data_IF_886171230741
#
_entry.id   IF_886171230741
#
_cell.length_a   1.000
_cell.length_b   1.000
_cell.length_c   1.000
_cell.angle_alpha   90.00
_cell.angle_beta   90.00
_cell.angle_gamma   90.00
#
_symmetry.space_group_name_H-M   'P 1'
#
loop_
_entity.id
_entity.type
_entity.pdbx_description
1 polymer ?
#
# COMPACT_ATOMS: atom_id res chain seq x y z
N UNK A 1 16.32 -6.22 -22.57
CA UNK A 1 16.20 -5.13 -22.63
C UNK A 1 14.89 -4.22 -23.00
N UNK A 2 14.16 -4.40 -22.91
CA UNK A 2 12.62 -3.90 -23.12
C UNK A 2 12.17 -3.30 -21.94
N UNK A 3 12.31 -3.54 -21.00
CA UNK A 3 12.07 -2.64 -19.73
C UNK A 3 12.77 -1.27 -19.19
N UNK A 4 13.90 -0.88 -19.87
CA UNK A 4 14.47 -0.03 -19.33
C UNK A 4 13.83 1.29 -19.80
N UNK A 5 12.55 1.06 -21.08
CA UNK A 5 12.59 2.36 -21.90
C UNK A 5 11.17 2.54 -20.77
N UNK A 6 9.84 1.41 -20.48
CA UNK A 6 9.54 1.96 -19.57
C UNK A 6 9.69 2.46 -18.52
N UNK A 7 10.65 2.27 -17.55
CA UNK A 7 10.85 2.45 -16.51
C UNK A 7 11.36 4.58 -16.93
N UNK A 8 11.96 4.88 -17.78
CA UNK A 8 12.98 5.79 -18.60
C UNK A 8 11.49 6.20 -18.68
N UNK A 9 10.35 6.24 -19.32
CA UNK A 9 9.21 6.88 -19.56
C UNK A 9 8.54 6.86 -18.46
N UNK A 10 7.89 6.33 -17.72
CA UNK A 10 7.74 6.52 -16.35
C UNK A 10 8.33 7.81 -15.41
N UNK A 11 9.78 7.46 -15.57
CA UNK A 11 10.34 8.46 -14.65
C UNK A 11 10.15 10.05 -15.68
N UNK A 12 10.15 10.21 -17.05
CA UNK A 12 10.25 11.36 -18.09
C UNK A 12 8.76 11.64 -17.81
N UNK A 13 7.58 10.90 -17.40
CA UNK A 13 6.07 11.41 -16.97
C UNK A 13 6.46 12.09 -15.49
N UNK A 14 6.98 11.03 -15.02
CA UNK A 14 7.38 11.98 -13.32
C UNK A 14 7.75 12.98 -13.53
N UNK A 15 9.02 13.76 -14.24
CA UNK A 15 9.91 14.66 -14.58
C UNK A 15 8.76 15.45 -15.00
N UNK A 16 7.82 15.51 -16.12
CA UNK A 16 6.61 16.18 -16.67
C UNK A 16 6.01 16.80 -16.22
N UNK A 17 5.23 15.85 -14.44
CA UNK A 17 4.63 16.91 -13.87
C UNK A 17 5.11 17.83 -12.96
N UNK A 18 6.67 17.30 -12.70
CA UNK A 18 7.51 17.97 -11.51
C UNK A 18 7.95 19.36 -12.23
N UNK A 19 7.88 19.77 -13.30
CA UNK A 19 8.39 21.43 -14.11
C UNK A 19 7.52 22.17 -13.58
N UNK A 20 6.18 21.60 -13.35
CA UNK A 20 4.91 22.78 -12.94
C UNK A 20 5.52 23.58 -12.07
N UNK A 21 6.08 22.98 -10.38
CA UNK A 21 6.07 23.67 -9.72
C UNK A 21 7.81 23.16 -8.39
N UNK A 22 8.52 24.21 -8.34
CA UNK A 22 9.43 23.93 -7.34
C UNK A 22 10.30 22.45 -7.54
N UNK A 23 11.71 22.40 -7.87
CA UNK A 23 12.19 21.05 -8.12
C UNK A 23 12.85 20.69 -7.04
N UNK A 24 12.65 21.07 -5.76
CA UNK A 24 12.74 20.47 -4.37
C UNK A 24 11.76 19.12 -3.71
N UNK A 25 10.31 19.54 -4.47
CA UNK A 25 9.04 18.65 -3.85
C UNK A 25 8.87 17.65 -4.56
N UNK A 26 10.22 17.00 -5.25
CA UNK A 26 9.54 16.33 -6.07
C UNK A 26 10.26 14.88 -6.03
N UNK A 27 9.87 14.19 -5.73
CA UNK A 27 11.00 12.65 -5.19
C UNK A 27 9.82 11.83 -5.63
N UNK A 28 9.66 11.25 -6.35
CA UNK A 28 8.33 10.32 -6.94
C UNK A 28 9.39 8.85 -7.57
N UNK A 29 9.27 8.56 -6.40
CA UNK A 29 10.04 7.00 -6.95
C UNK A 29 9.20 6.51 -7.53
N UNK A 30 9.96 5.75 -9.12
CA UNK A 30 9.11 5.28 -9.80
C UNK A 30 8.46 3.36 -9.50
N UNK A 31 6.85 3.69 -9.53
CA UNK A 31 6.28 1.92 -8.85
C UNK A 31 6.88 1.12 -9.63
N UNK A 32 7.53 0.51 -8.98
CA UNK A 32 8.68 -0.82 -9.92
C UNK A 32 7.15 -2.32 -10.40
N UNK A 33 6.53 -2.04 -11.04
CA UNK A 33 5.56 -3.06 -11.56
C UNK A 33 6.27 -4.60 -11.22
N UNK A 34 5.63 -4.94 -10.20
CA UNK A 34 6.15 -6.34 -9.28
C UNK A 34 6.72 -6.26 -7.84
N UNK A 35 5.31 -7.05 -7.13
CA UNK A 35 5.73 -6.87 -5.63
C UNK A 35 6.99 -7.01 -4.83
N UNK A 36 7.55 -6.53 -3.49
CA UNK A 36 8.87 -6.35 -3.42
C UNK A 36 9.93 -5.83 -3.78
N UNK A 37 9.38 -4.18 -4.69
CA UNK A 37 10.58 -3.61 -5.21
C UNK A 37 11.51 -2.80 -2.98
N UNK A 38 12.31 -2.92 -3.46
CA UNK A 38 13.36 -2.12 -2.61
C UNK A 38 14.11 -0.87 -3.25
N UNK A 39 14.46 0.33 -2.38
CA UNK A 39 15.39 1.28 -3.41
C UNK A 39 17.15 0.68 -3.14
N UNK A 40 17.37 0.25 -4.18
CA UNK A 40 19.35 0.00 -3.66
C UNK A 40 19.69 1.32 -3.99
N UNK A 41 21.22 2.20 -3.61
CA UNK A 41 21.57 2.78 -3.01
C UNK A 41 22.03 3.16 -4.67
N UNK A 42 22.14 2.26 -5.44
CA UNK A 42 22.65 2.52 -6.79
C UNK A 42 21.39 3.59 -7.80
N UNK A 43 20.22 2.82 -7.64
CA UNK A 43 18.86 3.68 -7.65
C UNK A 43 18.83 5.27 -6.65
N UNK A 44 18.88 5.40 -5.77
CA UNK A 44 19.35 6.96 -5.24
C UNK A 44 19.87 7.69 -6.29
N UNK A 45 21.61 7.05 -5.90
CA UNK A 45 22.21 7.68 -6.85
C UNK A 45 21.45 8.54 -8.35
N UNK A 46 21.34 7.38 -8.91
CA UNK A 46 20.20 7.51 -10.33
C UNK A 46 19.33 8.61 -10.44
N UNK A 47 18.41 8.55 -8.82
CA UNK A 47 17.80 9.88 -8.83
C UNK A 47 18.21 11.30 -8.47
N UNK A 48 19.16 11.07 -7.97
CA UNK A 48 20.07 11.87 -7.43
C UNK A 48 20.56 13.09 -9.06
N UNK A 49 21.19 12.32 -9.85
CA UNK A 49 21.90 12.73 -11.03
C UNK A 49 20.84 13.46 -12.01
N UNK A 50 19.30 12.51 -11.85
CA UNK A 50 18.68 13.00 -12.69
C UNK A 50 17.78 14.44 -12.59
N UNK A 51 17.94 14.56 -11.10
CA UNK A 51 17.46 15.47 -10.49
C UNK A 51 17.73 16.47 -10.14
N UNK A 52 19.38 16.72 -10.45
CA UNK A 52 20.53 17.67 -9.98
C UNK A 52 20.48 18.14 -8.70
N UNK A 53 19.72 17.16 -7.46
CA UNK A 53 20.08 17.86 -6.53
C UNK A 53 21.14 16.91 -5.66
N UNK A 54 21.69 16.93 -4.48
CA UNK A 54 22.95 16.02 -3.92
C UNK A 54 22.00 15.08 -3.51
N UNK A 55 23.13 13.80 -3.51
CA UNK A 55 22.97 12.59 -2.93
C UNK A 55 22.14 12.61 -1.60
N UNK A 56 22.87 13.51 -0.40
CA UNK A 56 22.43 13.53 0.68
C UNK A 56 20.68 13.68 0.71
N UNK A 57 20.34 14.64 -0.29
CA UNK A 57 18.72 14.92 -0.20
C UNK A 57 18.16 13.23 -0.44
N UNK A 58 18.57 12.94 -1.33
CA UNK A 58 17.62 11.77 -1.66
C UNK A 58 17.49 10.96 -0.41
N UNK A 59 19.02 10.69 0.57
CA UNK A 59 19.31 10.09 1.66
C UNK A 59 18.05 10.51 2.62
N UNK A 60 17.93 11.56 2.95
CA UNK A 60 17.02 12.23 3.55
C UNK A 60 15.93 11.79 3.73
N UNK A 61 15.50 11.84 2.32
CA UNK A 61 13.99 11.41 2.02
C UNK A 61 13.62 10.45 2.13
N UNK A 62 14.88 9.20 1.33
CA UNK A 62 14.74 7.91 1.71
C UNK A 62 14.55 7.12 2.77
N UNK A 63 15.25 7.36 3.79
CA UNK A 63 14.95 7.49 5.54
C UNK A 63 14.06 8.20 6.35
N UNK A 64 13.41 9.38 5.67
CA UNK A 64 11.95 10.29 6.40
C UNK A 64 10.80 9.29 5.95
N UNK A 65 10.98 9.07 4.89
CA UNK A 65 9.42 8.29 4.49
C UNK A 65 9.59 6.64 4.39
N UNK A 66 8.24 6.21 4.98
CA UNK A 66 8.42 4.87 5.66
C UNK A 66 8.39 3.55 4.44
N UNK A 67 7.78 4.50 3.53
CA UNK A 67 7.00 3.40 2.73
C UNK A 67 8.23 3.37 1.50
N UNK A 68 9.41 4.03 1.68
CA UNK A 68 10.63 3.48 1.01
C UNK A 68 11.36 2.28 1.96
N UNK A 69 11.53 0.87 0.92
CA UNK A 69 11.87 -0.16 1.79
C UNK A 69 13.70 -0.09 1.30
N UNK A 70 14.21 0.44 2.56
CA UNK A 70 15.79 0.10 1.91
C UNK A 70 16.51 -1.35 2.26
N UNK A 71 15.64 -2.36 2.54
CA UNK A 71 15.89 -3.75 2.69
C UNK A 71 15.75 -4.70 1.69
N UNK A 72 15.61 -5.78 1.32
CA UNK A 72 15.05 -6.57 0.00
C UNK A 72 14.22 -6.87 1.12
N UNK A 73 12.77 -6.63 0.73
CA UNK A 73 11.62 -7.13 1.37
C UNK A 73 11.20 -8.38 0.60
N UNK A 74 10.10 -9.76 0.97
CA UNK A 74 9.46 -10.80 0.22
C UNK A 74 8.56 -10.06 -0.86
N UNK A 75 7.91 -11.09 -1.87
CA UNK A 75 7.27 -10.95 -2.46
C UNK A 75 5.86 -10.27 -1.93
N UNK A 76 5.27 -10.65 -0.99
CA UNK A 76 3.83 -9.79 -0.43
C UNK A 76 5.22 -9.04 0.92
N UNK A 77 4.75 -7.79 0.64
CA UNK A 77 4.97 -7.23 1.90
C UNK A 77 3.56 -7.03 2.86
N UNK A 78 3.36 -7.36 3.71
CA UNK A 78 2.30 -7.18 4.71
C UNK A 78 2.36 -6.08 5.82
N UNK A 79 1.71 -5.24 5.53
CA UNK A 79 1.40 -4.27 6.38
C UNK A 79 0.25 -4.37 7.17
N UNK A 80 0.57 -4.61 8.14
CA UNK A 80 -0.66 -4.35 9.30
C UNK A 80 -0.95 -2.97 9.95
N UNK A 81 -1.66 -2.83 10.13
CA UNK A 81 -2.46 -1.25 11.00
C UNK A 81 -2.09 -1.49 12.70
N UNK A 82 -1.68 -1.14 13.82
CA UNK A 82 -1.78 -1.19 14.78
C UNK A 82 -2.25 0.52 15.81
N UNK A 83 -2.81 0.60 14.78
CA UNK A 83 -3.16 2.28 15.52
C UNK A 83 -4.21 2.29 15.97
N UNK A 84 -4.72 2.94 17.39
CA UNK A 84 -5.78 2.67 18.14
C UNK A 84 -7.70 2.07 17.58
N UNK A 85 -7.72 2.65 16.37
CA UNK A 85 -9.16 2.21 16.07
C UNK A 85 -8.79 1.13 15.57
N UNK A 86 -8.19 0.10 15.37
CA UNK A 86 -7.34 -1.18 14.46
C UNK A 86 -7.52 -2.10 16.53
N UNK A 87 -6.89 -1.40 16.71
CA UNK A 87 -5.97 -1.94 18.00
C UNK A 87 -7.62 -2.26 18.77
N UNK A 88 -8.32 -1.57 19.13
CA UNK A 88 -9.85 -1.77 19.42
C UNK A 88 -10.97 -2.68 18.90
N UNK A 89 -10.47 -2.90 17.67
CA UNK A 89 -11.27 -4.04 16.84
C UNK A 89 -10.33 -5.43 16.54
N UNK A 90 -9.20 -5.35 17.63
CA UNK A 90 -8.45 -6.60 17.62
C UNK A 90 -7.11 -6.81 16.43
N UNK A 91 -6.86 -5.88 15.92
CA UNK A 91 -5.51 -5.68 15.28
C UNK A 91 -4.28 -6.62 15.51
N UNK A 92 -4.03 -6.69 16.98
CA UNK A 92 -2.86 -7.42 17.09
C UNK A 92 -3.70 -9.56 18.15
N UNK A 93 -4.69 -9.58 17.45
CA UNK A 93 -5.23 -11.02 17.68
C UNK A 93 -4.87 -11.17 15.77
N UNK A 94 -5.28 -10.55 14.64
CA UNK A 94 -4.65 -10.96 14.16
C UNK A 94 -3.16 -10.55 13.63
N UNK A 95 -2.43 -10.04 14.30
CA UNK A 95 -0.62 -9.98 13.97
C UNK A 95 -0.37 -11.13 14.60
N UNK A 96 -1.00 -11.59 15.82
CA UNK A 96 -0.50 -12.80 16.42
C UNK A 96 -0.76 -14.27 15.60
N UNK A 97 -1.98 -14.12 14.68
CA UNK A 97 -2.90 -15.00 13.71
C UNK A 97 -1.33 -15.24 13.01
N UNK A 98 -1.00 -14.37 12.57
CA UNK A 98 0.02 -14.37 11.37
C UNK A 98 1.64 -14.70 11.62
N UNK A 99 1.96 -13.87 13.00
CA UNK A 99 3.26 -14.99 13.27
C UNK A 99 3.15 -16.03 13.29
N UNK A 100 1.76 -16.59 13.98
CA UNK A 100 2.09 -18.02 14.40
C UNK A 100 1.60 -18.85 13.19
N UNK A 101 0.85 -18.25 12.21
CA UNK A 101 1.03 -19.30 10.70
C UNK A 101 2.15 -19.59 10.09
N UNK A 102 2.84 -17.75 10.00
CA UNK A 102 4.35 -17.86 9.12
C UNK A 102 5.21 -17.91 9.69
N UNK A 103 5.43 -18.07 11.17
CA UNK A 103 6.47 -18.43 11.78
C UNK A 103 7.36 -17.10 12.05
N UNK A 104 7.04 -15.92 12.03
CA UNK A 104 7.82 -14.96 12.03
C UNK A 104 7.50 -14.18 12.95
N UNK A 105 7.98 -13.14 13.25
CA UNK A 105 7.58 -11.72 14.11
C UNK A 105 7.71 -10.57 13.30
N UNK A 106 6.99 -9.28 13.92
CA UNK A 106 6.85 -8.11 13.01
C UNK A 106 8.47 -7.83 12.64
N UNK A 107 8.26 -7.67 11.03
CA UNK A 107 9.56 -6.70 10.75
C UNK A 107 10.59 -7.69 10.13
N UNK A 108 10.04 -9.15 10.22
CA UNK A 108 10.80 -10.58 9.63
C UNK A 108 10.69 -10.77 7.86
N UNK A 109 11.09 -11.17 7.54
CA UNK A 109 11.07 -11.88 6.46
C UNK A 109 10.97 -13.41 6.61
N UNK A 110 9.74 -14.41 5.93
CA UNK A 110 10.04 -15.34 6.27
C UNK A 110 11.28 -16.41 4.84
N UNK A 111 11.45 -17.60 5.33
CA UNK A 111 12.99 -17.96 4.76
C UNK A 111 12.34 -18.05 3.66
N UNK A 112 11.28 -18.31 2.92
CA UNK A 112 11.25 -18.71 1.47
C UNK A 112 11.16 -17.10 0.84
N UNK A 113 11.43 -16.18 1.50
CA UNK A 113 11.34 -14.66 0.82
C UNK A 113 10.04 -14.66 0.23
N UNK A 114 8.69 -15.39 0.64
CA UNK A 114 7.57 -14.74 -0.01
C UNK A 114 7.05 -13.68 0.77
N UNK A 115 7.16 -13.22 2.24
CA UNK A 115 6.74 -12.91 2.82
C UNK A 115 7.05 -11.68 4.02
N UNK A 116 7.06 -10.74 3.99
CA UNK A 116 7.33 -9.85 5.28
C UNK A 116 6.45 -9.24 6.04
N UNK A 117 6.24 -9.21 7.41
CA UNK A 117 5.45 -8.72 7.93
C UNK A 117 5.86 -7.43 8.38
N UNK A 118 5.12 -6.46 8.65
CA UNK A 118 5.44 -4.58 8.65
C UNK A 118 4.01 -4.41 9.58
N UNK A 119 4.47 -4.04 11.42
CA UNK A 119 3.47 -2.71 11.98
C UNK A 119 3.83 -1.56 11.45
N UNK A 120 2.34 -1.46 10.81
CA UNK A 120 2.64 0.31 10.60
C UNK A 120 1.52 0.83 10.91
N UNK A 121 1.46 2.54 10.87
CA UNK A 121 0.63 3.09 11.75
C UNK A 121 -0.67 3.40 10.66
N UNK A 122 -1.69 3.76 10.76
CA UNK A 122 -3.12 4.56 10.16
C UNK A 122 -2.93 4.55 8.80
N UNK A 123 -3.08 3.22 7.65
CA UNK A 123 -3.80 3.15 6.54
C UNK A 123 -4.80 3.68 5.93
N UNK A 124 -5.71 4.02 6.78
CA UNK A 124 -7.19 5.21 6.48
C UNK A 124 -8.28 4.27 6.28
N UNK A 125 -8.12 3.27 6.42
CA UNK A 125 -9.06 1.98 6.12
C UNK A 125 -10.23 1.90 7.79
N UNK A 126 -10.27 3.06 8.54
CA UNK A 126 -10.32 2.82 9.94
C UNK A 126 -12.05 2.60 10.38
N UNK A 127 -12.83 2.82 9.16
CA UNK A 127 -14.57 2.18 9.18
C UNK A 127 -14.21 0.62 8.85
N UNK A 128 -13.48 0.00 8.13
CA UNK A 128 -13.06 -1.73 8.30
C UNK A 128 -12.00 -1.76 8.77
N UNK A 129 -12.05 -1.93 10.20
CA UNK A 129 -11.25 -2.21 11.32
C UNK A 129 -11.89 -3.95 11.80
N UNK A 130 -10.49 -4.70 11.73
CA UNK A 130 -9.06 -4.58 11.65
C UNK A 130 -9.00 -5.06 10.05
N UNK A 131 -7.56 -4.17 9.37
CA UNK A 131 -7.51 -4.30 7.85
C UNK A 131 -5.44 -4.14 8.13
N UNK A 132 -5.61 -4.70 6.81
CA UNK A 132 -4.11 -5.11 6.24
C UNK A 132 -3.72 -5.07 4.84
N UNK A 133 -3.02 -4.30 4.50
CA UNK A 133 -2.31 -3.92 2.76
C UNK A 133 -0.97 -5.22 2.88
N UNK A 134 -1.27 -5.80 1.75
CA UNK A 134 -0.57 -6.50 1.08
C UNK A 134 0.49 -5.56 -0.09
N UNK A 135 1.23 -5.56 0.11
CA UNK A 135 2.04 -4.43 -1.42
C UNK A 135 0.50 -3.09 -1.81
N UNK A 136 0.42 -3.46 -2.72
CA UNK A 136 -0.48 -1.81 -3.27
C UNK A 136 -2.34 -2.50 -2.93
N UNK A 137 -2.53 -3.70 -2.65
CA UNK A 137 -3.80 -4.14 -2.13
C UNK A 137 -4.51 -3.56 -0.64
N UNK A 138 -5.96 -3.22 -0.45
CA UNK A 138 -6.13 -3.38 0.87
C UNK A 138 -6.83 -4.23 1.17
N UNK A 139 -7.07 -5.29 1.94
CA UNK A 139 -7.64 -6.09 2.54
C UNK A 139 -8.49 -5.72 4.13
N UNK A 140 -9.63 -5.73 4.46
CA UNK A 140 -10.50 -5.07 5.54
C UNK A 140 -11.31 -5.95 6.02
N UNK A 141 -12.09 -5.44 7.02
CA UNK A 141 -13.01 -6.69 7.82
C UNK A 141 -12.60 -8.01 8.47
N UNK A 142 -10.71 -7.99 8.65
CA UNK A 142 -10.25 -9.67 8.79
C UNK A 142 -10.37 -10.10 9.89
N UNK A 143 -10.91 -11.11 10.24
CA UNK A 143 -11.09 -12.12 11.09
C UNK A 143 -9.47 -13.28 11.33
N UNK A 144 -9.66 -13.96 12.09
CA UNK A 144 -8.26 -14.45 12.08
C UNK A 144 -8.27 -15.48 11.20
N UNK A 145 -9.14 -16.72 11.05
CA UNK A 145 -10.11 -17.27 9.91
C UNK A 145 -9.71 -16.64 8.45
N UNK A 146 -10.51 -15.52 8.46
CA UNK A 146 -10.33 -15.09 6.55
C UNK A 146 -8.77 -14.65 6.47
N UNK A 147 -8.05 -14.59 7.62
CA UNK A 147 -6.19 -13.93 7.55
C UNK A 147 -5.41 -14.82 6.93
N UNK A 148 -5.88 -16.24 7.70
CA UNK A 148 -4.76 -17.44 7.41
C UNK A 148 -5.27 -17.86 6.03
N UNK A 149 -6.75 -17.58 5.67
CA UNK A 149 -7.30 -18.26 4.63
C UNK A 149 -6.81 -17.48 2.97
N UNK A 150 -6.39 -15.85 3.65
CA UNK A 150 -5.80 -14.86 2.56
C UNK A 150 -4.41 -15.34 2.38
N UNK A 151 -4.13 -15.44 3.58
CA UNK A 151 -2.68 -15.89 3.55
C UNK A 151 -2.01 -17.12 2.63
N UNK A 152 -3.08 -17.90 2.68
CA UNK A 152 -2.68 -19.26 1.43
C UNK A 152 -3.34 -19.33 0.43
N UNK A 153 -4.16 -18.30 -0.16
CA UNK A 153 -4.48 -17.82 -1.02
C UNK A 153 -3.47 -16.88 -2.12
N UNK A 154 -2.99 -16.25 -1.14
CA UNK A 154 -1.88 -15.15 -2.15
C UNK A 154 -0.64 -16.29 -2.06
N UNK A 155 -0.07 -16.98 -1.40
CA UNK A 155 0.77 -18.66 -1.04
C UNK A 155 0.84 -19.25 -2.13
N UNK A 156 -0.52 -19.82 -2.45
CA UNK A 156 -0.94 -20.21 -3.93
C UNK A 156 -0.99 -19.61 -5.24
N UNK A 157 -1.28 -18.32 -5.06
CA UNK A 157 -2.01 -17.91 -6.07
C UNK A 157 -2.57 -17.45 -6.49
N UNK A 158 -3.98 -17.65 -5.72
CA UNK A 158 -5.71 -17.70 -5.99
C UNK A 158 -5.50 -16.13 -6.24
N UNK A 159 -6.92 -16.00 -6.63
CA UNK A 159 -7.25 -14.75 -7.07
C UNK A 159 -7.82 -13.98 -5.59
N UNK A 160 -7.73 -13.30 -4.74
CA UNK A 160 -8.13 -12.94 -3.72
C UNK A 160 -8.93 -11.52 -3.75
N UNK A 161 -9.95 -11.46 -3.15
CA UNK A 161 -10.80 -10.24 -2.92
C UNK A 161 -10.32 -9.02 -2.71
N UNK A 162 -10.24 -8.17 -3.26
CA UNK A 162 -9.84 -6.89 -2.82
C UNK A 162 -10.74 -5.88 -1.97
N UNK A 163 -10.67 -5.65 -1.03
CA UNK A 163 -11.26 -4.77 0.16
C UNK A 163 -11.91 -5.62 1.15
N UNK A 164 -13.48 -5.13 1.41
CA UNK A 164 -14.12 -5.84 2.92
C UNK A 164 -14.16 -7.29 2.77
N UNK A 165 -13.63 -8.44 3.36
CA UNK A 165 -13.98 -9.51 3.33
C UNK A 165 -15.13 -10.15 3.64
N UNK A 166 -16.01 -8.98 4.68
CA UNK A 166 -17.42 -9.89 5.26
C UNK A 166 -18.94 -9.31 4.39
N UNK A 167 -18.53 -9.26 2.77
CA UNK A 167 -19.01 -9.31 2.03
C UNK A 167 -19.55 -7.76 2.17
N UNK A 168 -19.16 -6.94 2.92
CA UNK A 168 -19.72 -5.72 2.60
C UNK A 168 -18.96 -4.98 1.21
N UNK A 169 -19.76 -3.58 0.74
CA UNK A 169 -19.16 -2.37 -0.64
C UNK A 169 -18.88 -1.61 0.28
N UNK A 170 -17.44 -1.35 -0.03
CA UNK A 170 -16.55 -0.81 0.53
C UNK A 170 -17.04 0.12 1.81
N UNK A 171 -17.22 1.08 2.27
CA UNK A 171 -17.70 1.38 3.70
C UNK A 171 -18.98 1.73 4.25
N UNK A 172 -19.98 0.96 3.60
CA UNK A 172 -21.33 0.49 4.03
C UNK A 172 -21.50 -0.36 5.39
N UNK A 173 -22.05 0.31 6.54
CA UNK A 173 -22.52 0.11 7.65
C UNK A 173 -22.95 -1.62 7.81
N UNK A 174 -22.98 -2.30 8.48
CA UNK A 174 -23.30 -3.59 9.39
C UNK A 174 -24.53 -4.03 8.98
N UNK A 175 -25.24 -2.68 8.96
CA UNK A 175 -26.96 -3.52 8.10
C UNK A 175 -27.12 -3.05 6.79
N UNK A 176 -25.59 -2.55 6.11
CA UNK A 176 -25.81 -2.05 4.41
C UNK A 176 -25.90 -0.49 4.59
N UNK A 177 -26.03 -0.18 3.13
CA UNK A 177 -26.78 0.94 2.96
C UNK A 177 -27.83 1.86 3.91
N UNK A 178 -27.65 2.51 4.94
CA UNK A 178 -28.89 3.07 5.49
C UNK A 178 -28.97 4.60 4.47
N UNK A 179 -28.02 5.07 3.77
CA UNK A 179 -27.76 6.39 3.75
C UNK A 179 -27.38 5.62 2.09
N UNK A 180 -27.59 6.89 1.05
CA UNK A 180 -27.42 7.42 0.00
C UNK A 180 -28.23 6.49 -0.81
N UNK A 181 -29.65 5.39 -1.03
CA UNK A 181 -30.23 4.48 -0.90
C UNK A 181 -30.85 5.09 -2.57
N UNK A 182 -31.33 6.30 -2.74
CA UNK A 182 -31.56 6.96 -4.20
C UNK A 182 -30.23 7.00 -4.35
N UNK A 183 -30.63 7.20 -6.19
CA UNK A 183 -29.79 7.82 -7.06
C UNK A 183 -29.25 9.28 -6.81
N UNK A 184 -28.36 9.41 -7.01
CA UNK A 184 -27.83 11.09 -7.16
C UNK A 184 -28.94 11.58 -7.74
N UNK A 185 -29.36 13.20 -7.21
CA UNK A 185 -30.07 13.96 -7.96
C UNK A 185 -29.07 14.51 -9.30
N UNK A 186 -29.33 14.36 -10.57
CA UNK A 186 -28.46 15.46 -11.48
C UNK A 186 -28.17 17.00 -10.97
N UNK A 187 -27.45 17.38 -11.71
CA UNK A 187 -27.20 19.13 -11.18
C UNK A 187 -28.19 19.63 -11.27
N UNK A 188 -28.40 20.12 -9.77
CA UNK A 188 -29.97 20.82 -9.26
C UNK A 188 -29.87 22.37 -9.72
N UNK A 189 -28.62 22.53 -9.63
CA UNK A 189 -28.24 24.37 -10.56
C UNK A 189 -27.12 24.41 -11.82
N UNK A 190 -27.53 25.21 -12.61
CA UNK A 190 -28.72 26.16 -13.03
C UNK A 190 -28.92 26.45 -14.33
N UNK A 191 -29.64 26.34 -15.32
CA UNK A 191 -30.14 27.00 -16.36
C UNK A 191 -28.89 27.06 -17.45
N UNK A 192 -28.16 26.17 -18.13
CA UNK A 192 -26.77 26.40 -18.84
C UNK A 192 -27.79 25.91 -20.44
N UNK A 193 -28.77 27.16 -20.51
CA UNK A 193 -29.31 26.90 -21.35
C UNK A 193 -30.33 27.97 -22.50
N UNK A 194 -29.95 29.36 -22.28
CA UNK A 194 -30.23 30.16 -22.88
C UNK A 194 -29.31 30.94 -23.62
#
# INVERSE_FOLDING_TARGET
MPLLWIVQAQLDRAHATIKADNPRGAMAFPKSQGGGGWVPLAAMHKIAERLGCSHMDVYEVATFFTMYNREKRGRFHIMLCATTPCMVCGAYDIMHTIEKHLGIKAGETTADGEFTLTEVECLGACVNAPMVQVNDMFFENLTTESTVQLLDNLKAGNPVKIGPQNGLTNSEGPMGRTSLIEPPLGPQCRDLGA
#
